data_IF_580660536768
#
_entry.id   IF_580660536768
#
_cell.length_a   1.000
_cell.length_b   1.000
_cell.length_c   1.000
_cell.angle_alpha   90.00
_cell.angle_beta   90.00
_cell.angle_gamma   90.00
#
_symmetry.space_group_name_H-M   'P 1'
#
loop_
_entity.id
_entity.type
_entity.pdbx_description
1 polymer ?
#
# COMPACT_ATOMS: atom_id res chain seq x y z
N UNK A 1 -10.41 -12.69 -1.62
CA UNK A 1 -9.16 -12.79 -2.01
C UNK A 1 -8.25 -11.40 -2.59
N UNK A 2 -7.39 -10.97 -1.95
CA UNK A 2 -7.33 -9.74 -2.43
C UNK A 2 -5.63 -9.95 -3.48
N UNK A 3 -5.76 -8.79 -4.44
CA UNK A 3 -5.34 -8.66 -5.37
C UNK A 3 -3.91 -8.15 -5.24
N UNK A 4 -3.06 -8.93 -5.10
CA UNK A 4 -1.93 -7.87 -5.61
C UNK A 4 -1.84 -7.43 -6.70
N UNK A 5 -1.62 -6.52 -6.63
CA UNK A 5 -0.97 -5.48 -8.03
C UNK A 5 0.19 -5.17 -7.82
N UNK A 6 1.32 -6.02 -8.53
CA UNK A 6 2.99 -5.77 -8.70
C UNK A 6 3.05 -5.01 -10.07
N UNK A 7 3.48 -4.12 -10.42
CA UNK A 7 3.44 -3.02 -11.14
C UNK A 7 4.87 -2.98 -11.13
N UNK A 8 5.30 -4.10 -12.93
CA UNK A 8 6.56 -3.49 -13.41
C UNK A 8 6.78 -2.26 -14.51
N UNK A 9 6.97 -0.98 -14.22
CA UNK A 9 6.98 0.25 -14.80
C UNK A 9 8.30 -0.02 -15.67
N UNK A 10 8.51 -1.06 -16.46
CA UNK A 10 9.32 -1.01 -17.44
C UNK A 10 9.56 -0.14 -18.41
N UNK A 11 10.29 1.15 -18.98
CA UNK A 11 10.32 1.63 -19.98
C UNK A 11 11.40 0.93 -20.96
N UNK A 12 11.08 0.24 -21.60
CA UNK A 12 12.23 -0.78 -23.21
C UNK A 12 11.89 0.25 -24.16
N UNK A 13 12.37 1.18 -24.84
CA UNK A 13 12.59 1.32 -26.29
C UNK A 13 12.66 0.20 -26.85
N UNK A 14 11.37 -0.49 -27.64
CA UNK A 14 11.99 -1.15 -28.69
C UNK A 14 10.44 -1.92 -29.05
N UNK A 15 10.02 -1.09 -30.63
CA UNK A 15 8.38 -1.31 -31.05
C UNK A 15 9.25 -3.07 -31.33
N UNK A 16 8.10 -3.80 -30.73
CA UNK A 16 8.08 -5.28 -31.68
C UNK A 16 6.88 -5.66 -32.10
N UNK A 17 6.54 -6.09 -33.15
CA UNK A 17 5.22 -6.63 -34.15
C UNK A 17 4.17 -7.02 -33.36
N UNK A 18 2.97 -6.82 -33.57
CA UNK A 18 1.64 -6.73 -32.83
C UNK A 18 1.54 -8.49 -33.43
N UNK A 19 0.77 -9.13 -32.24
CA UNK A 19 -0.11 -10.47 -32.97
C UNK A 19 -0.96 -10.23 -33.45
N UNK A 20 -1.34 -10.59 -33.94
CA UNK A 20 -2.99 -10.86 -34.73
C UNK A 20 -3.42 -11.71 -33.69
N UNK A 21 -4.63 -11.77 -32.84
CA UNK A 21 -5.50 -12.38 -31.90
C UNK A 21 -6.43 -12.77 -32.90
N UNK A 22 -6.91 -14.50 -32.81
CA UNK A 22 -7.83 -15.17 -33.35
C UNK A 22 -9.00 -14.56 -32.97
N UNK A 23 -9.84 -14.57 -33.51
CA UNK A 23 -11.16 -14.06 -33.51
C UNK A 23 -12.38 -15.38 -32.79
N UNK A 24 -12.85 -15.16 -31.70
CA UNK A 24 -13.62 -16.51 -30.84
C UNK A 24 -14.83 -16.02 -31.21
N UNK A 25 -15.71 -17.17 -31.70
CA UNK A 25 -16.85 -16.66 -32.17
C UNK A 25 -17.60 -17.71 -30.86
N UNK A 26 -18.88 -16.50 -30.64
CA UNK A 26 -20.02 -16.67 -29.80
C UNK A 26 -20.32 -17.78 -28.75
N UNK A 27 -19.99 -18.60 -27.73
CA UNK A 27 -20.28 -19.66 -28.01
C UNK A 27 -22.01 -19.45 -27.10
N UNK A 28 -22.94 -20.21 -27.39
CA UNK A 28 -24.61 -20.29 -27.68
C UNK A 28 -25.20 -20.65 -25.96
N UNK A 29 -25.49 -20.06 -25.22
CA UNK A 29 -26.59 -20.02 -24.24
C UNK A 29 -27.29 -21.01 -24.42
N UNK A 30 -26.56 -22.38 -23.32
CA UNK A 30 -27.43 -23.26 -23.12
C UNK A 30 -27.73 -23.13 -21.71
N UNK A 31 -29.19 -23.41 -21.37
CA UNK A 31 -30.65 -22.96 -20.04
C UNK A 31 -30.23 -24.54 -19.62
N UNK A 32 -29.33 -24.82 -18.39
CA UNK A 32 -29.77 -25.54 -17.54
C UNK A 32 -30.84 -24.97 -16.44
N UNK A 33 -31.63 -25.61 -16.87
CA UNK A 33 -32.52 -25.91 -15.89
C UNK A 33 -32.33 -26.43 -14.48
N UNK A 34 -32.66 -25.57 -13.18
CA UNK A 34 -32.03 -25.90 -12.27
C UNK A 34 -33.92 -26.39 -11.40
N UNK A 35 -33.29 -28.37 -10.84
CA UNK A 35 -34.33 -29.15 -10.62
C UNK A 35 -34.81 -29.01 -9.56
N UNK A 36 -34.85 -27.53 -8.54
CA UNK A 36 -35.43 -27.27 -7.26
C UNK A 36 -35.77 -26.29 -7.11
N UNK A 37 -37.04 -26.59 -7.37
CA UNK A 37 -37.92 -25.97 -7.49
C UNK A 37 -38.86 -26.40 -5.56
N UNK A 38 -37.81 -25.77 -4.83
CA UNK A 38 -38.73 -25.70 -3.72
C UNK A 38 -39.23 -24.06 -3.11
N UNK A 39 -40.23 -23.51 -2.86
CA UNK A 39 -40.56 -22.50 -2.58
C UNK A 39 -39.87 -22.22 -0.95
N UNK A 40 -39.06 -21.11 -0.63
CA UNK A 40 -38.75 -21.33 0.41
C UNK A 40 -39.98 -20.59 1.51
N UNK A 41 -40.09 -21.07 3.02
CA UNK A 41 -41.04 -20.72 3.23
C UNK A 41 -40.80 -19.10 3.56
N UNK A 42 -42.04 -17.95 3.93
CA UNK A 42 -42.20 -16.74 3.46
C UNK A 42 -41.45 -16.30 4.80
N UNK A 43 -41.38 -16.89 6.00
CA UNK A 43 -41.12 -16.33 6.95
C UNK A 43 -39.30 -16.38 7.34
N UNK A 44 -38.38 -17.20 6.62
CA UNK A 44 -37.20 -16.88 6.51
C UNK A 44 -36.97 -15.86 5.61
N UNK A 45 -37.81 -15.69 4.83
CA UNK A 45 -37.39 -14.03 4.10
C UNK A 45 -37.43 -12.69 4.81
N UNK A 46 -38.22 -12.86 5.98
CA UNK A 46 -38.60 -11.84 6.69
C UNK A 46 -37.44 -11.84 7.51
N UNK A 47 -36.39 -12.85 8.22
CA UNK A 47 -35.41 -12.62 9.44
C UNK A 47 -34.25 -12.75 8.42
N UNK A 48 -34.24 -12.91 7.17
CA UNK A 48 -32.87 -12.72 6.46
C UNK A 48 -33.23 -10.95 6.58
N UNK A 49 -34.32 -9.95 5.43
CA UNK A 49 -34.20 -8.51 5.60
C UNK A 49 -34.04 -8.08 6.90
N UNK A 50 -34.53 -8.31 8.34
CA UNK A 50 -34.05 -7.68 9.52
C UNK A 50 -32.65 -7.76 10.17
N UNK A 51 -31.85 -9.17 9.14
CA UNK A 51 -30.50 -9.13 9.56
C UNK A 51 -30.01 -7.61 8.84
N UNK A 52 -30.26 -7.53 7.43
CA UNK A 52 -29.39 -6.70 7.16
C UNK A 52 -29.38 -5.24 7.27
N UNK A 53 -30.40 -5.18 8.20
CA UNK A 53 -31.17 -3.55 8.77
C UNK A 53 -29.77 -2.97 9.91
N UNK A 54 -29.07 -4.25 10.38
CA UNK A 54 -27.95 -3.92 11.53
C UNK A 54 -26.83 -4.17 11.43
N UNK A 55 -26.17 -4.09 10.10
CA UNK A 55 -25.05 -4.30 9.94
C UNK A 55 -24.77 -2.84 9.78
N UNK A 56 -23.68 -2.44 11.05
CA UNK A 56 -22.77 -0.88 10.92
C UNK A 56 -22.41 -0.64 9.47
N UNK A 57 -23.29 0.51 9.25
CA UNK A 57 -22.68 1.10 7.88
C UNK A 57 -20.82 1.05 8.26
N UNK A 58 -19.95 0.45 8.20
CA UNK A 58 -18.54 0.22 7.94
C UNK A 58 -18.21 1.39 6.78
N UNK A 59 -17.90 2.52 6.70
CA UNK A 59 -17.34 3.48 6.30
C UNK A 59 -15.92 2.97 6.49
N UNK A 60 -15.35 3.05 5.23
CA UNK A 60 -13.82 2.84 6.20
C UNK A 60 -13.41 3.96 6.22
N UNK A 61 -12.09 4.07 7.20
CA UNK A 61 -11.77 5.53 7.51
C UNK A 61 -10.98 5.90 6.88
N UNK A 62 -10.29 6.99 6.42
CA UNK A 62 -9.07 7.32 5.63
C UNK A 62 -8.30 6.39 5.29
N UNK A 63 -7.30 6.92 4.24
CA UNK A 63 -6.52 5.71 4.14
C UNK A 63 -4.74 6.24 4.51
N UNK A 64 -4.18 5.51 5.11
CA UNK A 64 -2.95 5.75 5.40
C UNK A 64 -2.12 5.04 4.78
N UNK A 65 -0.63 5.57 4.12
CA UNK A 65 0.01 5.08 2.86
C UNK A 65 1.40 5.05 4.19
N UNK A 66 2.31 3.92 4.18
CA UNK A 66 3.07 3.58 4.54
C UNK A 66 3.97 3.55 3.84
N UNK A 67 5.67 3.93 3.93
CA UNK A 67 6.44 4.22 2.96
C UNK A 67 7.59 2.77 4.19
N UNK A 68 8.19 1.78 3.47
CA UNK A 68 8.78 0.57 3.83
C UNK A 68 10.00 0.81 5.19
N UNK A 69 10.37 1.81 4.49
CA UNK A 69 11.20 2.42 6.07
C UNK A 69 10.70 2.58 7.30
N UNK A 70 9.41 2.79 7.33
CA UNK A 70 8.80 2.52 8.77
C UNK A 70 8.15 1.26 9.41
N UNK A 71 7.96 0.23 8.34
CA UNK A 71 8.26 -0.91 8.40
C UNK A 71 9.33 -1.54 8.93
N UNK A 72 10.40 -1.28 8.04
CA UNK A 72 11.62 -2.65 7.51
C UNK A 72 13.10 -1.47 8.43
N UNK A 73 13.78 -2.14 8.79
CA UNK A 73 15.15 -1.49 9.26
C UNK A 73 16.27 -1.45 7.59
N UNK A 74 15.75 -0.54 7.31
CA UNK A 74 16.33 0.01 5.55
C UNK A 74 18.06 0.70 6.03
N UNK A 75 18.81 0.51 6.81
CA UNK A 75 20.26 1.22 7.34
C UNK A 75 21.19 0.34 5.96
N UNK A 76 20.74 -1.25 5.91
CA UNK A 76 21.41 -1.59 4.71
C UNK A 76 20.57 -2.13 3.59
N UNK A 77 20.99 -2.60 2.35
CA UNK A 77 20.34 -2.82 1.41
C UNK A 77 19.84 -3.83 1.52
N UNK A 78 18.19 -3.97 0.97
CA UNK A 78 17.43 -5.31 0.93
C UNK A 78 17.87 -6.09 -0.27
N UNK A 79 18.45 -6.86 -0.58
CA UNK A 79 19.09 -7.46 -1.61
C UNK A 79 18.17 -8.65 -1.94
N UNK A 80 17.91 -9.56 -0.38
CA UNK A 80 17.17 -10.43 -0.94
C UNK A 80 16.56 -11.05 0.36
N UNK A 81 15.14 -11.89 0.64
CA UNK A 81 14.44 -12.06 1.58
C UNK A 81 15.01 -11.95 2.77
N UNK A 82 16.07 -12.85 3.00
CA UNK A 82 16.46 -12.69 4.14
C UNK A 82 17.57 -11.55 4.62
N UNK A 83 17.34 -10.94 4.28
CA UNK A 83 17.95 -9.58 4.56
C UNK A 83 16.74 -8.56 4.78
N UNK A 84 15.41 -9.32 5.45
CA UNK A 84 14.11 -8.15 5.39
C UNK A 84 14.48 -8.60 7.07
N UNK A 85 14.67 -7.33 7.83
CA UNK A 85 14.55 -6.96 9.20
C UNK A 85 13.66 -6.41 9.76
N UNK A 86 12.34 -6.78 10.41
CA UNK A 86 10.78 -5.81 10.98
C UNK A 86 11.66 -4.67 12.00
N UNK A 87 11.18 -3.50 11.24
CA UNK A 87 11.58 -3.03 13.22
C UNK A 87 10.34 -3.25 14.46
N UNK A 88 11.08 -3.09 15.70
CA UNK A 88 10.06 -3.69 16.83
C UNK A 88 8.84 -2.78 16.61
N UNK A 89 7.86 -3.52 16.50
CA UNK A 89 6.12 -3.20 17.19
C UNK A 89 5.59 -3.31 15.33
N UNK A 90 6.71 -3.39 14.71
CA UNK A 90 6.11 -3.07 13.29
C UNK A 90 4.61 -3.71 13.24
N UNK A 91 4.70 -5.27 12.79
CA UNK A 91 3.44 -6.05 12.96
C UNK A 91 2.25 -5.59 13.46
N UNK A 92 2.86 -4.93 14.80
CA UNK A 92 1.77 -4.83 15.83
C UNK A 92 0.96 -3.53 15.58
N UNK A 93 1.59 -2.50 14.89
CA UNK A 93 1.31 -1.23 14.37
C UNK A 93 0.24 -1.66 13.26
N UNK A 94 0.81 -2.21 12.00
CA UNK A 94 0.27 -2.69 11.18
C UNK A 94 -1.46 -3.57 11.32
N UNK A 95 -1.45 -4.14 12.04
CA UNK A 95 -2.25 -4.88 12.99
C UNK A 95 -3.91 -3.62 13.69
N UNK A 96 -3.35 -2.79 14.21
CA UNK A 96 -3.32 -1.82 14.91
C UNK A 96 -4.25 -1.06 14.10
N UNK A 97 -3.53 -0.37 13.02
CA UNK A 97 -4.22 0.37 12.16
C UNK A 97 -5.21 -0.66 11.25
N UNK A 98 -5.60 -1.72 10.95
CA UNK A 98 -5.93 -2.71 10.30
C UNK A 98 -7.52 -2.92 11.53
N UNK A 99 -7.27 -3.33 12.53
CA UNK A 99 -8.48 -2.96 13.70
C UNK A 99 -8.91 -1.76 13.75
N UNK A 100 -8.40 -0.80 13.39
CA UNK A 100 -9.03 0.43 13.71
C UNK A 100 -9.80 0.64 12.60
N UNK A 101 -10.08 0.09 11.73
CA UNK A 101 -10.45 0.55 10.16
C UNK A 101 -9.89 1.24 9.29
N UNK A 102 -8.52 1.85 9.12
CA UNK A 102 -8.02 2.46 8.12
C UNK A 102 -7.88 1.59 6.79
N UNK A 103 -7.73 2.11 5.62
CA UNK A 103 -6.98 1.21 4.42
C UNK A 103 -5.82 1.52 4.65
N UNK A 104 -5.01 0.38 4.43
CA UNK A 104 -3.51 0.74 4.33
C UNK A 104 -3.28 0.48 2.69
N UNK A 105 -1.80 0.75 2.49
CA UNK A 105 -1.49 1.14 1.24
C UNK A 105 0.04 1.22 1.35
N UNK A 106 1.35 0.03 1.08
CA UNK A 106 2.27 -0.24 1.16
C UNK A 106 3.15 0.43 0.28
N UNK A 107 4.61 1.31 0.16
CA UNK A 107 5.03 1.88 -0.77
C UNK A 107 6.39 1.38 -0.35
N UNK A 108 7.30 0.93 -1.91
CA UNK A 108 8.81 0.78 -1.58
C UNK A 108 9.06 2.11 -2.90
N UNK A 109 10.17 2.53 -2.00
CA UNK A 109 11.30 3.21 -3.50
C UNK A 109 12.65 2.07 -3.52
N UNK A 110 13.04 1.41 -4.85
CA UNK A 110 13.37 0.54 -5.41
C UNK A 110 14.61 1.28 -6.34
N UNK A 111 15.42 1.88 -5.79
CA UNK A 111 16.62 2.60 -6.41
C UNK A 111 17.33 1.54 -7.45
N UNK A 112 17.60 0.72 -6.02
CA UNK A 112 18.57 -0.53 -7.04
C UNK A 112 17.91 -1.39 -8.28
N UNK A 113 17.21 -1.32 -8.29
CA UNK A 113 16.58 -2.22 -9.94
C UNK A 113 17.51 -1.21 -11.06
N UNK A 114 17.14 0.24 -11.25
CA UNK A 114 17.85 0.68 -12.01
C UNK A 114 19.13 1.01 -12.50
N UNK A 115 19.74 0.99 -11.11
CA UNK A 115 21.45 0.87 -11.05
C UNK A 115 21.61 -0.88 -11.34
N UNK A 116 21.01 -1.85 -11.53
CA UNK A 116 21.20 -2.93 -11.77
C UNK A 116 21.70 -3.91 -10.78
N UNK A 117 21.63 -3.32 -9.54
CA UNK A 117 21.94 -4.01 -8.31
C UNK A 117 21.14 -4.87 -7.48
N UNK A 118 19.68 -4.71 -8.28
CA UNK A 118 18.53 -5.78 -7.45
C UNK A 118 17.97 -6.06 -8.77
N UNK A 119 17.74 -7.13 -8.94
CA UNK A 119 16.42 -7.59 -9.93
C UNK A 119 14.56 -7.44 -9.44
N UNK A 120 13.59 -7.07 -10.29
CA UNK A 120 12.52 -6.99 -9.97
C UNK A 120 12.06 -8.70 -9.34
N UNK A 121 12.66 -9.88 -9.66
CA UNK A 121 11.95 -11.06 -9.15
C UNK A 121 12.69 -10.75 -7.84
N UNK A 122 13.51 -10.70 -7.30
CA UNK A 122 13.85 -10.36 -5.68
C UNK A 122 13.29 -9.54 -4.73
N UNK A 123 12.71 -8.31 -5.58
CA UNK A 123 11.82 -7.60 -5.12
C UNK A 123 10.08 -7.72 -4.98
N UNK A 124 9.95 -8.64 -5.85
CA UNK A 124 8.95 -9.82 -5.45
C UNK A 124 8.86 -10.75 -4.20
N UNK A 125 10.15 -11.41 -4.15
CA UNK A 125 10.24 -12.50 -3.59
C UNK A 125 10.60 -11.48 -1.90
N UNK A 126 10.91 -10.28 -1.49
CA UNK A 126 11.21 -9.62 -0.44
C UNK A 126 9.92 -9.01 -0.24
N UNK A 127 9.05 -8.61 -1.09
CA UNK A 127 7.46 -8.44 -0.93
C UNK A 127 6.65 -9.67 -0.62
N UNK A 128 6.91 -11.18 -1.14
CA UNK A 128 6.58 -12.36 -0.76
C UNK A 128 6.49 -12.45 1.15
N UNK A 129 7.82 -12.12 1.48
CA UNK A 129 8.63 -12.54 2.79
C UNK A 129 7.88 -11.55 3.46
N UNK A 130 7.78 -10.46 2.99
CA UNK A 130 7.10 -9.43 3.88
C UNK A 130 5.87 -9.92 4.20
N UNK A 131 5.05 -10.43 3.31
CA UNK A 131 3.74 -11.07 3.37
C UNK A 131 3.10 -12.25 4.21
N UNK A 132 4.39 -13.09 3.88
CA UNK A 132 4.34 -13.92 4.68
C UNK A 132 4.36 -13.79 6.65
N UNK A 133 5.27 -12.50 6.92
CA UNK A 133 5.46 -12.47 8.01
C UNK A 133 4.28 -11.52 8.74
N UNK A 134 3.37 -10.84 7.91
CA UNK A 134 2.18 -10.23 8.35
C UNK A 134 0.87 -11.50 8.54
N UNK A 135 1.10 -12.36 7.54
CA UNK A 135 0.13 -13.59 7.54
C UNK A 135 0.50 -14.30 8.88
N UNK A 136 1.73 -14.73 9.16
CA UNK A 136 1.99 -15.22 10.52
C UNK A 136 1.20 -14.49 11.88
N UNK A 137 1.77 -13.12 11.73
CA UNK A 137 1.13 -12.15 12.59
C UNK A 137 -0.48 -11.93 12.77
N UNK A 138 -1.39 -13.03 11.84
CA UNK A 138 -2.80 -12.52 11.64
C UNK A 138 -3.08 -11.37 11.01
N UNK A 139 -2.15 -10.91 9.64
CA UNK A 139 -2.74 -9.79 9.04
C UNK A 139 -2.94 -9.95 7.93
N UNK A 140 -3.93 -10.83 6.96
CA UNK A 140 -4.43 -11.15 6.11
C UNK A 140 -4.72 -9.91 5.16
N UNK A 141 -4.79 -9.16 4.90
CA UNK A 141 -5.23 -8.28 4.39
C UNK A 141 -4.81 -6.70 3.93
N UNK A 142 -4.20 -6.23 3.11
CA UNK A 142 -3.83 -4.92 3.34
C UNK A 142 -4.73 -4.29 1.71
N UNK A 143 -4.53 -3.18 1.58
CA UNK A 143 -5.42 -2.71 0.37
C UNK A 143 -4.75 -2.47 -0.51
N UNK A 144 -3.04 -2.31 -0.74
CA UNK A 144 -2.27 -2.37 -1.55
C UNK A 144 -0.74 -2.55 -1.26
N UNK A 145 0.22 -2.80 -2.22
CA UNK A 145 1.21 -2.28 -2.30
C UNK A 145 1.82 -2.40 -3.97
N UNK A 146 2.39 -1.30 -3.99
CA UNK A 146 3.36 -0.60 -5.22
C UNK A 146 4.67 -0.38 -4.49
N UNK A 147 5.45 -0.24 -5.61
CA UNK A 147 6.87 -0.04 -5.81
C UNK A 147 7.47 0.74 -7.17
N UNK A 148 8.35 1.36 -6.86
CA UNK A 148 8.94 2.34 -7.72
C UNK A 148 10.46 1.41 -8.17
N UNK A 149 10.96 1.41 -9.27
CA UNK A 149 12.17 0.78 -9.65
C UNK A 149 13.05 2.06 -9.97
N UNK A 150 12.76 3.11 -9.62
CA UNK A 150 14.28 4.46 -10.35
C UNK A 150 13.79 5.42 -8.68
N UNK A 151 14.65 6.16 -8.96
CA UNK A 151 14.74 7.41 -8.00
C UNK A 151 15.38 8.22 -8.94
N UNK A 152 15.08 8.66 -10.23
CA UNK A 152 14.95 9.56 -11.19
C UNK A 152 14.13 10.68 -10.96
N UNK A 153 14.24 11.94 -10.46
CA UNK A 153 12.96 13.11 -10.19
C UNK A 153 12.25 13.12 -11.30
N UNK A 154 12.89 13.16 -12.75
CA UNK A 154 11.30 12.38 -13.82
C UNK A 154 10.80 11.60 -13.81
N UNK A 155 11.26 10.64 -13.10
CA UNK A 155 10.22 9.56 -12.86
C UNK A 155 9.27 9.78 -11.67
N UNK A 156 7.61 9.66 -12.58
CA UNK A 156 6.73 9.93 -11.93
C UNK A 156 6.25 9.43 -10.66
N UNK A 157 6.67 7.77 -10.73
CA UNK A 157 6.33 7.02 -9.78
C UNK A 157 7.16 6.75 -8.49
N UNK A 158 8.69 7.54 -9.01
CA UNK A 158 9.81 7.71 -7.92
C UNK A 158 9.29 9.12 -6.67
N UNK A 159 9.24 8.53 -5.59
CA UNK A 159 8.86 9.30 -4.49
C UNK A 159 9.98 10.77 -4.68
N UNK A 160 9.61 11.93 -4.36
CA UNK A 160 8.73 12.12 -3.65
C UNK A 160 7.78 12.85 -4.84
N UNK A 161 7.47 12.41 -5.93
CA UNK A 161 6.47 12.15 -7.24
C UNK A 161 5.71 11.45 -6.81
N UNK A 162 4.28 11.55 -6.68
CA UNK A 162 3.17 11.09 -6.01
C UNK A 162 2.50 9.90 -7.07
N UNK A 163 3.11 10.00 -8.15
CA UNK A 163 2.99 8.58 -9.48
C UNK A 163 1.93 7.17 -8.74
N UNK A 164 2.71 6.94 -7.46
CA UNK A 164 2.47 5.56 -7.02
C UNK A 164 1.16 5.62 -6.46
N UNK A 165 0.79 6.85 -5.21
CA UNK A 165 -0.09 7.52 -5.00
C UNK A 165 -1.21 7.27 -5.70
N UNK A 166 -1.81 8.56 -6.57
CA UNK A 166 -2.56 8.04 -7.40
C UNK A 166 -2.69 7.00 -8.11
N UNK A 167 -2.01 6.43 -8.70
CA UNK A 167 -2.27 4.70 -8.93
C UNK A 167 -2.83 4.14 -8.05
N UNK A 168 -2.74 4.31 -6.86
CA UNK A 168 -3.26 3.35 -5.64
C UNK A 168 -4.56 3.76 -5.63
N UNK A 169 -4.83 5.39 -5.78
CA UNK A 169 -6.53 6.34 -5.99
C UNK A 169 -6.97 5.66 -7.34
N UNK A 170 -6.69 5.21 -8.07
CA UNK A 170 -7.36 5.17 -9.61
C UNK A 170 -7.47 3.53 -9.13
N UNK A 171 -6.75 2.82 -8.75
CA UNK A 171 -6.85 0.96 -8.97
C UNK A 171 -6.89 0.23 -7.53
N UNK A 172 -7.16 0.97 -7.01
CA UNK A 172 -7.64 0.19 -5.17
C UNK A 172 -8.58 0.52 -4.69
N UNK A 173 -8.74 1.98 -5.24
CA UNK A 173 -10.28 2.48 -4.59
C UNK A 173 -10.16 3.12 -2.92
N UNK A 174 -8.62 3.50 -2.84
CA UNK A 174 -8.19 4.35 -2.04
C UNK A 174 -8.41 5.94 -1.69
N UNK A 175 -8.26 6.38 -0.78
CA UNK A 175 -7.96 8.06 -0.75
C UNK A 175 -7.00 8.65 0.12
N UNK A 176 -5.83 9.23 -0.35
CA UNK A 176 -4.89 9.73 1.14
C UNK A 176 -5.40 11.06 1.40
N UNK A 177 -6.15 11.36 0.54
CA UNK A 177 -6.92 13.45 1.13
C UNK A 177 -7.21 13.47 2.83
N UNK A 178 -7.02 14.03 3.46
CA UNK A 178 -6.95 13.95 5.05
C UNK A 178 -7.07 12.66 5.40
N UNK A 179 -5.95 11.57 5.00
CA UNK A 179 -5.18 10.53 5.82
C UNK A 179 -3.87 10.85 6.24
N UNK A 180 -3.80 9.93 5.60
CA UNK A 180 -2.37 9.60 6.53
C UNK A 180 -0.82 9.31 5.81
N UNK A 181 0.47 9.80 5.81
CA UNK A 181 1.32 9.17 5.34
C UNK A 181 2.89 9.03 6.35
N UNK A 182 3.00 7.72 6.29
CA UNK A 182 4.04 8.02 7.73
C UNK A 182 5.29 7.04 6.76
N UNK A 183 6.62 7.26 7.12
CA UNK A 183 8.16 7.26 6.14
C UNK A 183 8.70 8.00 7.30
N UNK A 184 9.90 7.54 6.64
CA UNK A 184 11.19 8.14 7.71
C UNK A 184 12.06 8.81 6.99
N UNK A 185 11.77 9.45 5.60
CA UNK A 185 12.50 10.50 4.76
C UNK A 185 11.56 11.59 4.50
N UNK A 186 12.81 12.51 4.58
CA UNK A 186 11.39 14.03 3.75
C UNK A 186 11.16 13.78 2.44
N UNK A 187 11.65 12.48 1.92
CA UNK A 187 10.69 12.48 0.16
C UNK A 187 9.61 11.55 0.70
N UNK A 188 9.30 10.93 1.69
CA UNK A 188 7.91 10.24 1.78
C UNK A 188 7.40 11.60 2.39
N UNK A 189 7.82 12.27 3.40
CA UNK A 189 6.73 13.38 3.37
C UNK A 189 6.13 14.56 2.62
N UNK A 190 7.13 14.59 1.68
CA UNK A 190 6.70 15.50 0.71
C UNK A 190 5.47 14.78 -0.72
N UNK A 191 5.89 13.49 -0.75
CA UNK A 191 5.30 12.72 -1.36
C UNK A 191 3.67 12.99 -0.77
N UNK A 192 3.26 12.44 0.33
CA UNK A 192 2.00 12.24 1.51
C UNK A 192 1.75 13.98 1.10
N UNK A 193 2.39 15.06 1.34
CA UNK A 193 1.61 16.61 1.63
C UNK A 193 0.89 16.36 0.28
N UNK A 194 2.08 15.90 -0.97
CA UNK A 194 1.24 16.39 -2.62
C UNK A 194 -0.12 15.64 -2.84
N UNK A 195 -0.47 14.48 -2.10
CA UNK A 195 -1.63 14.25 -2.17
C UNK A 195 -2.45 14.54 -0.85
N UNK A 196 -2.56 15.45 -0.28
CA UNK A 196 -3.29 16.12 0.32
C UNK A 196 -3.44 14.85 1.67
N UNK A 197 -2.10 14.21 1.93
CA UNK A 197 -2.54 13.70 3.43
C UNK A 197 -0.88 14.16 4.37
N UNK A 198 -2.06 13.88 5.75
CA UNK A 198 -1.00 14.29 6.55
C UNK A 198 0.33 13.71 7.18
N UNK A 199 1.73 14.34 6.68
CA UNK A 199 3.03 13.72 6.76
C UNK A 199 2.85 13.21 8.18
N UNK A 200 3.96 11.95 8.52
CA UNK A 200 4.16 11.55 9.46
C UNK A 200 5.33 10.77 9.59
N UNK A 201 6.20 11.51 10.51
CA UNK A 201 7.87 11.30 10.21
C UNK A 201 8.34 9.91 11.50
N UNK A 202 8.62 9.04 11.22
CA UNK A 202 9.07 8.08 12.05
C UNK A 202 10.27 7.66 12.47
N UNK A 203 10.54 7.88 13.42
CA UNK A 203 11.94 7.97 13.90
C UNK A 203 12.27 5.91 13.89
N UNK A 204 12.59 5.74 12.93
CA UNK A 204 13.28 4.47 12.49
C UNK A 204 14.77 5.14 12.18
N UNK A 205 15.42 3.92 12.09
CA UNK A 205 16.97 3.91 11.60
C UNK A 205 17.16 4.76 10.67
N UNK A 206 18.01 6.02 10.81
CA UNK A 206 18.24 6.73 10.03
C UNK A 206 17.19 8.07 9.60
N UNK A 207 16.73 8.08 10.64
CA UNK A 207 16.02 9.45 10.44
C UNK A 207 16.22 10.58 10.50
N UNK A 208 17.78 10.83 11.92
CA UNK A 208 18.30 12.06 11.87
C UNK A 208 18.61 12.86 10.89
N UNK A 209 19.70 12.43 9.97
CA UNK A 209 19.53 13.09 8.88
C UNK A 209 18.08 13.62 8.28
N UNK A 210 17.28 13.48 8.13
CA UNK A 210 16.11 13.86 7.47
C UNK A 210 15.18 14.85 8.52
N UNK A 211 14.99 14.54 9.60
CA UNK A 211 15.08 15.55 10.66
C UNK A 211 15.53 16.73 10.38
N UNK A 212 17.06 16.53 9.92
CA UNK A 212 17.51 17.78 9.82
C UNK A 212 17.25 18.48 8.64
N UNK A 213 17.28 18.19 7.86
CA UNK A 213 16.21 18.55 6.46
C UNK A 213 15.34 18.84 6.34
N UNK A 214 14.10 18.65 7.22
CA UNK A 214 13.06 18.98 7.30
C UNK A 214 13.14 20.51 8.36
N UNK A 215 14.15 20.01 9.28
CA UNK A 215 14.27 21.60 9.87
C UNK A 215 14.76 23.11 8.85
N UNK A 216 15.34 22.96 7.96
CA UNK A 216 15.19 24.03 6.86
C UNK A 216 14.06 24.75 6.71
N UNK A 217 15.05 26.42 6.07
CA UNK A 217 13.95 27.33 5.66
C UNK A 217 13.11 26.62 4.40
N UNK A 218 13.54 26.20 3.79
CA UNK A 218 12.63 25.82 2.66
C UNK A 218 11.70 24.46 2.76
N UNK A 219 11.75 23.79 4.04
CA UNK A 219 10.76 22.52 4.34
C UNK A 219 9.85 23.20 5.99
N UNK A 220 9.80 24.97 5.92
CA UNK A 220 9.01 25.26 7.32
C UNK A 220 7.49 24.77 6.91
N UNK A 221 6.89 25.07 5.83
CA UNK A 221 5.56 24.86 5.86
C UNK A 221 5.44 23.11 6.16
N UNK A 222 6.19 22.25 5.14
CA UNK A 222 5.80 20.42 5.56
C UNK A 222 6.48 20.01 7.10
N UNK A 223 6.86 20.98 7.75
CA UNK A 223 7.39 20.92 8.89
C UNK A 223 6.47 21.12 10.02
N UNK A 224 5.61 22.31 9.40
CA UNK A 224 4.19 22.44 10.25
C UNK A 224 3.25 21.66 10.21
N UNK A 225 3.28 20.99 9.20
CA UNK A 225 2.45 20.05 8.88
C UNK A 225 2.70 18.38 9.65
N UNK A 226 3.95 18.48 9.81
CA UNK A 226 4.21 17.30 9.65
C UNK A 226 4.66 16.68 11.84
N UNK A 227 3.61 15.58 12.12
CA UNK A 227 4.05 14.72 12.90
C UNK A 227 5.14 14.31 13.32
N UNK A 228 5.65 13.63 14.31
CA UNK A 228 6.92 13.01 14.26
C UNK A 228 6.57 11.67 15.51
N UNK A 229 6.48 11.07 15.33
CA UNK A 229 6.43 9.36 16.66
C UNK A 229 7.75 8.84 16.36
N UNK A 230 7.93 8.07 17.89
CA UNK A 230 9.32 7.06 17.82
C UNK A 230 8.92 5.90 17.18
N UNK A 231 8.33 5.43 17.30
CA UNK A 231 7.92 4.42 16.23
C UNK A 231 6.38 4.29 15.31
N UNK A 232 6.37 3.12 14.47
CA UNK A 232 5.01 3.34 13.48
C UNK A 232 4.07 2.80 15.19
N UNK A 233 4.32 2.19 15.57
CA UNK A 233 3.48 1.78 16.62
C UNK A 233 2.90 3.03 17.72
N UNK A 234 3.84 3.79 17.69
CA UNK A 234 2.68 5.33 18.75
C UNK A 234 2.33 5.70 17.54
N UNK A 235 2.62 6.02 16.30
CA UNK A 235 1.42 6.65 15.59
C UNK A 235 0.40 5.39 15.72
N UNK A 236 0.13 4.59 15.59
CA UNK A 236 -1.05 3.52 15.11
C UNK A 236 -1.54 3.99 16.62
N UNK A 237 -1.01 3.66 17.54
CA UNK A 237 -2.06 3.84 18.70
C UNK A 237 -2.42 5.18 18.86
N UNK A 238 -1.78 6.46 18.44
CA UNK A 238 -2.32 7.74 18.06
C UNK A 238 -3.44 7.67 17.95
N UNK A 239 -4.21 6.95 16.51
CA UNK A 239 -5.10 6.88 15.23
C UNK A 239 -6.63 6.79 16.25
N UNK A 240 -7.76 7.21 16.30
CA UNK A 240 -8.91 7.50 16.44
C UNK A 240 -9.97 6.17 16.14
#
# INVERSE_FOLDING_TARGET
MGRFSVDRSMNVGGQAPSPTMPQTQPYGQQNYGSPYGQQMPQQQGMMMQQQQQNWPTYFPKETIGIDRGAILNDTKPILNASDIELLPGALDAIRTIRLKGYKLVIFFNEPLISQGKLTAQAVDSNVQQLMNYFGQAGIFTIDGLLYSTSNMKEDNFAMPNNGMMKRAENEMKVAFKGGYFAGNKLYNLKAGDSVHAKPILIKSPGYESEEIKLDTFANKELKNKTKTFNSLLDFANSLT
#
